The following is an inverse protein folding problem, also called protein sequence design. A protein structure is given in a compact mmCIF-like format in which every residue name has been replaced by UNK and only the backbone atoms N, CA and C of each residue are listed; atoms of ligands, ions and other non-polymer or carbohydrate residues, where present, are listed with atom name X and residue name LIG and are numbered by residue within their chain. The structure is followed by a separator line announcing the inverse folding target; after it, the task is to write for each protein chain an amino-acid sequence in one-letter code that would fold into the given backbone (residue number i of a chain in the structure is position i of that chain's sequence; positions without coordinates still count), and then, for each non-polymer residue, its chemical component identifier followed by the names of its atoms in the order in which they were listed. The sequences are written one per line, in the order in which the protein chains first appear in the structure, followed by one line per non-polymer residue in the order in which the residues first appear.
data_IF_398945302514
#
_entry.id   IF_398945302514
#
_cell.length_a   1.000
_cell.length_b   1.000
_cell.length_c   1.000
_cell.angle_alpha   90.00
_cell.angle_beta   90.00
_cell.angle_gamma   90.00
#
_symmetry.space_group_name_H-M   'P 1'
#
loop_
_entity.id
_entity.type
_entity.pdbx_description
1 polymer ?
#
# COMPACT_ATOMS: atom_id res chain seq x y z
N UNK A 1 -8.13 12.25 2.00
CA UNK A 1 -8.93 11.04 3.00
C UNK A 1 -7.39 10.92 4.26
N UNK A 2 -8.00 11.62 5.49
CA UNK A 2 -6.40 12.22 5.79
C UNK A 2 -5.73 10.83 6.42
N UNK A 3 -5.78 9.72 6.82
CA UNK A 3 -5.41 8.65 7.07
C UNK A 3 -4.87 7.75 5.98
N UNK A 4 -5.17 7.74 4.82
CA UNK A 4 -4.44 7.55 3.66
C UNK A 4 -3.36 8.78 3.53
N UNK A 5 -3.97 10.18 3.58
CA UNK A 5 -2.57 10.68 3.08
C UNK A 5 -1.28 10.92 3.53
N UNK A 6 -1.78 10.42 5.42
CA UNK A 6 -1.31 10.74 6.31
C UNK A 6 0.08 9.30 6.71
N UNK A 7 -0.40 8.28 6.10
CA UNK A 7 -0.17 6.60 5.72
C UNK A 7 1.19 6.78 4.15
N UNK A 8 0.79 7.82 2.91
CA UNK A 8 1.65 7.79 2.04
C UNK A 8 2.59 9.05 2.21
N UNK A 9 2.31 9.83 3.00
CA UNK A 9 3.38 10.74 3.55
C UNK A 9 4.42 9.56 4.33
N UNK A 10 3.82 9.16 5.53
CA UNK A 10 4.55 8.60 6.51
C UNK A 10 5.46 7.36 5.73
N UNK A 11 5.52 6.88 4.81
CA UNK A 11 5.73 6.04 3.88
C UNK A 11 6.57 6.75 2.66
N UNK A 12 6.67 7.65 2.45
CA UNK A 12 7.53 8.77 1.92
C UNK A 12 8.84 9.38 2.46
N UNK A 13 8.09 9.60 3.39
CA UNK A 13 9.50 10.43 4.44
C UNK A 13 10.49 8.85 5.41
N UNK A 14 9.81 7.94 5.64
CA UNK A 14 11.03 6.89 6.67
C UNK A 14 10.57 5.44 5.62
N UNK A 15 10.25 5.04 4.39
CA UNK A 15 9.62 4.29 3.73
C UNK A 15 9.28 3.10 4.59
N UNK A 16 8.85 3.62 6.02
CA UNK A 16 7.90 2.24 6.31
C UNK A 16 6.46 2.92 6.77
N UNK A 17 5.28 1.98 6.81
CA UNK A 17 3.75 2.22 6.75
C UNK A 17 3.57 1.06 8.28
N UNK A 18 2.38 1.07 8.89
CA UNK A 18 2.37 0.44 10.07
C UNK A 18 1.07 -0.72 9.19
N UNK A 19 1.08 -2.04 9.38
CA UNK A 19 0.29 -2.47 8.20
C UNK A 19 -1.27 -2.49 8.43
N UNK A 20 -1.82 -1.82 9.62
CA UNK A 20 -3.10 -1.75 9.28
C UNK A 20 -3.28 -0.58 8.25
N UNK A 21 -2.21 0.56 8.40
CA UNK A 21 -2.58 1.42 7.34
C UNK A 21 -2.39 1.55 6.03
N UNK A 22 -1.56 0.01 5.49
CA UNK A 22 -1.04 -0.54 4.12
C UNK A 22 -2.20 -1.30 4.03
N UNK A 23 -3.47 -1.74 4.77
CA UNK A 23 -4.88 -2.23 4.00
C UNK A 23 -5.64 -1.04 3.99
N UNK A 24 -5.60 0.05 4.66
CA UNK A 24 -6.46 1.28 4.13
C UNK A 24 -6.12 1.56 3.08
N UNK A 25 -4.48 2.18 2.73
CA UNK A 25 -4.03 2.64 1.59
C UNK A 25 -4.76 1.50 0.47
N UNK A 26 -4.75 0.18 0.06
CA UNK A 26 -4.60 -0.64 -0.69
C UNK A 26 -6.24 -0.75 -1.08
N UNK A 27 -6.77 -0.31 -0.04
CA UNK A 27 -8.38 -0.52 -0.61
C UNK A 27 -9.01 0.21 -0.61
N UNK A 28 -8.40 1.61 -0.95
CA UNK A 28 -8.36 3.12 -0.79
C UNK A 28 -8.08 3.36 -2.39
N UNK A 29 -7.05 2.38 -3.00
CA UNK A 29 -6.46 2.68 -4.29
C UNK A 29 -7.27 1.61 -5.09
N UNK A 30 -7.42 0.32 -4.73
CA UNK A 30 -8.39 -0.61 -5.58
C UNK A 30 -9.59 -0.33 -5.29
N UNK A 31 -10.86 -0.06 -4.19
CA UNK A 31 -12.16 0.14 -4.46
C UNK A 31 -12.71 1.41 -4.06
N UNK A 32 -11.98 2.86 -4.17
CA UNK A 32 -12.27 3.84 -4.23
C UNK A 32 -11.59 4.76 -5.50
N UNK A 33 -10.43 4.68 -5.71
CA UNK A 33 -9.86 5.03 -7.04
C UNK A 33 -9.88 3.93 -8.08
N UNK A 34 -10.47 2.59 -8.29
CA UNK A 34 -10.56 1.47 -8.98
C UNK A 34 -9.43 1.19 -9.90
N UNK A 35 -7.96 1.56 -9.24
CA UNK A 35 -6.97 1.52 -9.78
C UNK A 35 -6.50 0.04 -9.72
N UNK A 36 -5.61 -0.85 -10.68
CA UNK A 36 -5.13 -2.22 -10.71
C UNK A 36 -4.08 -2.24 -9.13
N UNK A 37 -4.22 -3.24 -8.33
CA UNK A 37 -3.74 -3.47 -7.16
C UNK A 37 -2.03 -3.49 -7.86
N UNK A 38 -1.60 -3.94 -8.73
CA UNK A 38 0.43 -4.06 -8.90
C UNK A 38 0.36 -2.34 -8.84
N UNK A 39 -0.32 -1.72 -9.19
CA UNK A 39 0.24 -0.60 -9.40
C UNK A 39 1.21 0.17 -7.75
N UNK A 40 0.09 -0.60 -6.86
CA UNK A 40 0.07 -0.20 -5.53
C UNK A 40 1.46 -1.34 -5.64
N UNK A 41 1.29 -2.02 -5.40
CA UNK A 41 2.39 -3.68 -5.24
C UNK A 41 4.01 -2.85 -5.52
N UNK A 42 3.98 -2.31 -6.70
CA UNK A 42 5.01 -1.78 -7.79
C UNK A 42 5.48 -0.20 -6.52
N UNK A 43 4.83 0.17 -6.01
CA UNK A 43 4.80 1.61 -5.43
C UNK A 43 5.17 1.38 -4.24
N UNK A 44 4.48 -0.05 -3.75
CA UNK A 44 5.30 -0.34 -2.33
C UNK A 44 6.68 -0.92 -2.22
N UNK A 45 7.03 -1.42 -3.53
CA UNK A 45 8.23 -2.39 -3.96
C UNK A 45 9.35 -1.22 -3.89
N UNK A 46 8.95 -0.33 -4.22
CA UNK A 46 9.94 1.02 -4.41
C UNK A 46 10.24 1.80 -2.98
N UNK A 47 9.04 1.71 -2.36
CA UNK A 47 9.16 2.76 -1.40
C UNK A 47 9.39 1.96 -0.06
N UNK A 48 8.75 1.02 0.37
CA UNK A 48 9.28 -0.09 1.43
C UNK A 48 10.67 -0.06 1.90
N UNK A 49 10.80 0.25 2.94
CA UNK A 49 12.65 -0.66 3.26
C UNK A 49 12.47 -1.92 3.43
N UNK A 50 11.02 -2.73 3.95
CA UNK A 50 10.97 -4.13 4.50
C UNK A 50 10.17 -4.17 3.17
N UNK A 51 10.23 -4.01 1.98
CA UNK A 51 9.85 -4.85 0.94
C UNK A 51 9.87 -6.35 0.77
N UNK A 52 9.12 -6.68 0.49
CA UNK A 52 9.12 -8.14 0.60
C UNK A 52 8.02 -9.03 -0.66
N UNK A 53 8.64 -9.76 -1.19
CA UNK A 53 7.66 -9.84 -2.29
C UNK A 53 6.41 -10.79 -2.00
N UNK A 54 6.71 -11.89 -1.07
CA UNK A 54 5.57 -12.68 -1.47
C UNK A 54 4.68 -12.31 -0.27
N UNK A 55 5.09 -11.44 0.74
CA UNK A 55 4.00 -10.54 1.79
C UNK A 55 3.36 -9.51 0.84
N UNK A 56 4.22 -8.67 0.08
CA UNK A 56 3.38 -7.75 -0.38
C UNK A 56 2.46 -7.94 -1.62
N UNK A 57 3.21 -8.84 -2.63
CA UNK A 57 1.98 -9.40 -3.37
C UNK A 57 1.04 -10.04 -2.68
N UNK A 58 0.72 -11.11 -1.91
CA UNK A 58 -0.11 -11.44 -1.25
C UNK A 58 -1.21 -10.32 -0.33
N UNK A 59 -1.27 -9.96 -0.52
CA UNK A 59 -1.22 -8.53 0.74
C UNK A 59 -2.32 -7.60 0.22
N UNK A 60 -1.51 -7.35 -1.24
CA UNK A 60 -2.26 -6.32 -2.56
C UNK A 60 -3.52 -7.58 -2.87
N UNK A 61 -3.26 -8.72 -3.43
CA UNK A 61 -4.23 -9.51 -4.29
C UNK A 61 -5.28 -9.89 -3.20
N UNK A 62 -5.14 -9.99 -1.56
CA UNK A 62 -6.23 -10.13 -0.63
C UNK A 62 -7.08 -8.85 -0.69
N UNK A 63 -6.56 -7.36 -0.19
CA UNK A 63 -6.87 -6.22 -0.51
C UNK A 63 -7.78 -6.22 -1.19
N UNK A 64 -7.29 -6.29 -3.03
CA UNK A 64 -7.85 -6.59 -4.02
C UNK A 64 -9.64 -7.10 -4.60
N UNK A 65 -9.33 -8.29 -3.32
CA UNK A 65 -10.53 -9.22 -3.97
C UNK A 65 -10.51 -9.85 -4.66
#
# INVERSE_FOLDING_TARGET
YPIVDAGMRQLWQTGWMHNRVRMIVASFLTKHLLIHWQEGALWFWDTLVDADLANNSASWQWVAG
#
